data_IF_696356705349
#
_entry.id   IF_696356705349
#
_cell.length_a   1.000
_cell.length_b   1.000
_cell.length_c   1.000
_cell.angle_alpha   90.00
_cell.angle_beta   90.00
_cell.angle_gamma   90.00
#
_symmetry.space_group_name_H-M   'P 1'
#
loop_
_entity.id
_entity.type
_entity.pdbx_description
1 polymer ?
#
# COMPACT_ATOMS: atom_id res chain seq x y z
N UNK A 1 7.20 34.78 17.98
CA UNK A 1 7.05 33.44 18.64
C UNK A 1 6.73 33.61 20.10
N UNK A 2 5.86 32.88 20.71
CA UNK A 2 5.22 32.91 21.79
C UNK A 2 5.74 31.46 22.69
N UNK A 3 6.84 32.11 23.50
CA UNK A 3 6.83 30.60 24.39
C UNK A 3 5.56 30.40 25.70
N UNK A 4 5.04 29.25 24.77
CA UNK A 4 4.40 27.77 25.82
C UNK A 4 5.20 27.76 26.41
N UNK A 5 5.53 27.78 27.89
CA UNK A 5 6.44 27.88 28.46
C UNK A 5 6.39 25.91 28.73
N UNK A 6 7.25 25.70 28.23
CA UNK A 6 8.07 24.19 28.24
C UNK A 6 7.04 23.23 29.46
N UNK A 7 7.08 24.28 30.72
CA UNK A 7 6.56 23.46 32.06
C UNK A 7 4.50 23.24 31.35
N UNK A 8 4.24 24.33 30.98
CA UNK A 8 2.72 23.60 30.31
C UNK A 8 2.41 22.61 29.56
N UNK A 9 3.41 22.37 28.64
CA UNK A 9 2.91 21.68 27.31
C UNK A 9 3.14 20.06 27.95
N UNK A 10 4.68 19.95 28.92
CA UNK A 10 4.57 19.04 30.11
C UNK A 10 3.97 18.58 31.01
N UNK A 11 3.17 19.42 31.57
CA UNK A 11 2.02 18.88 32.37
C UNK A 11 0.99 18.76 31.54
N UNK A 12 0.23 18.80 30.44
CA UNK A 12 -0.67 18.24 29.66
C UNK A 12 -0.59 17.25 28.99
N UNK A 13 1.03 17.45 28.37
CA UNK A 13 1.40 15.35 28.03
C UNK A 13 1.21 14.39 29.36
N UNK A 14 1.75 14.81 30.43
CA UNK A 14 1.79 13.75 31.57
C UNK A 14 0.42 13.92 32.00
N UNK A 15 -0.61 14.37 32.17
CA UNK A 15 -2.07 14.31 32.46
C UNK A 15 -2.69 14.07 30.82
N UNK A 16 -2.00 13.64 29.95
CA UNK A 16 -2.67 12.38 28.84
C UNK A 16 -3.58 13.49 28.35
N UNK A 17 -3.90 15.00 28.11
CA UNK A 17 -4.81 15.92 28.23
C UNK A 17 -4.55 16.08 26.59
N UNK A 18 -6.00 15.69 25.79
CA UNK A 18 -6.39 15.38 24.21
C UNK A 18 -5.97 17.07 23.99
N UNK A 19 -4.69 16.81 22.61
CA UNK A 19 -4.65 18.50 22.20
C UNK A 19 -5.53 18.46 20.99
N UNK A 20 -5.84 17.92 20.44
CA UNK A 20 -5.85 17.59 18.80
C UNK A 20 -7.23 19.20 18.38
N UNK A 21 -6.89 19.82 17.56
CA UNK A 21 -7.55 20.64 16.61
C UNK A 21 -6.56 21.95 17.55
N UNK A 22 -5.96 21.80 18.04
CA UNK A 22 -5.42 23.40 18.75
C UNK A 22 -4.39 23.97 17.94
N UNK A 23 -4.57 25.15 18.07
CA UNK A 23 -3.30 26.19 16.99
C UNK A 23 -2.36 26.29 18.07
N UNK A 24 -1.20 25.94 17.65
CA UNK A 24 -0.03 25.94 18.54
C UNK A 24 1.13 27.13 17.08
N UNK A 25 0.78 27.80 16.35
CA UNK A 25 1.62 28.28 15.13
C UNK A 25 2.82 29.48 16.12
N UNK A 26 4.02 29.55 15.47
CA UNK A 26 5.19 30.41 15.49
C UNK A 26 5.23 30.17 17.35
N UNK A 27 5.72 28.69 17.27
CA UNK A 27 6.00 28.30 18.94
C UNK A 27 7.52 27.93 19.27
N UNK A 28 7.95 27.95 20.44
CA UNK A 28 8.75 26.63 20.70
C UNK A 28 8.98 26.21 21.42
N UNK A 29 9.21 25.00 21.40
CA UNK A 29 8.89 23.96 22.18
C UNK A 29 10.41 23.00 22.45
N UNK A 30 11.12 22.80 23.64
CA UNK A 30 12.65 22.70 23.88
C UNK A 30 12.64 21.78 24.88
N UNK A 31 13.84 21.05 25.00
CA UNK A 31 14.26 19.99 25.92
C UNK A 31 13.19 19.27 27.07
N UNK A 32 11.78 18.54 26.08
CA UNK A 32 11.02 18.36 26.79
C UNK A 32 10.24 16.67 26.22
N UNK A 33 9.70 16.18 26.73
CA UNK A 33 8.85 14.80 26.32
C UNK A 33 7.77 15.20 25.89
N UNK A 34 6.59 14.56 24.45
CA UNK A 34 5.91 14.60 23.88
C UNK A 34 5.33 13.20 23.59
N UNK A 35 5.73 12.20 24.38
CA UNK A 35 5.45 10.94 23.84
C UNK A 35 4.07 10.66 24.18
N UNK A 36 3.60 9.64 22.88
CA UNK A 36 2.67 9.58 23.11
C UNK A 36 1.23 10.38 22.85
N UNK A 37 1.13 11.91 22.54
CA UNK A 37 0.84 12.76 22.78
C UNK A 37 -0.16 12.91 21.62
N UNK A 38 -1.57 13.55 21.84
CA UNK A 38 -1.97 13.71 20.85
C UNK A 38 -2.43 14.36 19.95
N UNK A 39 -1.43 14.99 19.19
CA UNK A 39 -2.19 16.31 18.46
C UNK A 39 -2.75 16.00 16.94
N UNK A 40 -3.78 14.94 16.81
CA UNK A 40 -4.19 15.31 15.39
C UNK A 40 -5.03 15.87 14.90
N UNK A 41 -4.68 16.85 13.75
CA UNK A 41 -5.17 18.10 13.28
C UNK A 41 -4.82 19.47 13.69
N UNK A 42 -3.44 20.02 14.66
CA UNK A 42 -3.12 20.53 15.46
C UNK A 42 -2.18 21.66 14.09
N UNK A 43 -2.20 23.06 14.43
CA UNK A 43 -1.43 24.05 13.37
C UNK A 43 -0.18 23.79 14.37
N UNK A 44 1.40 23.40 14.25
CA UNK A 44 2.47 24.02 14.48
C UNK A 44 2.90 24.71 13.37
N UNK A 45 2.36 25.19 12.38
CA UNK A 45 3.21 26.04 11.26
C UNK A 45 4.46 27.47 11.62
N UNK A 46 5.64 27.40 11.32
CA UNK A 46 6.53 28.38 11.71
C UNK A 46 7.16 27.73 13.06
N UNK A 47 7.28 26.84 13.87
CA UNK A 47 6.95 26.24 15.16
C UNK A 47 8.61 25.61 14.79
N UNK A 48 8.78 25.54 16.61
CA UNK A 48 10.30 24.97 16.41
C UNK A 48 10.61 23.96 17.74
N UNK A 49 11.21 22.74 17.21
CA UNK A 49 11.45 21.40 18.39
C UNK A 49 12.07 21.61 18.29
N UNK A 50 13.17 21.89 19.17
CA UNK A 50 14.96 21.48 20.08
C UNK A 50 15.01 20.21 20.75
N UNK A 51 15.47 19.47 20.91
CA UNK A 51 15.78 18.28 22.25
C UNK A 51 14.17 17.75 22.49
N UNK A 52 13.56 17.30 21.61
CA UNK A 52 12.29 16.81 21.84
C UNK A 52 11.93 15.26 21.59
N UNK A 53 11.56 14.74 22.76
CA UNK A 53 11.20 13.07 21.89
C UNK A 53 9.65 12.96 21.80
N UNK A 54 9.90 12.86 20.69
CA UNK A 54 8.33 12.86 19.82
C UNK A 54 7.99 11.29 19.93
N UNK A 55 8.11 10.90 20.30
CA UNK A 55 7.57 9.20 20.59
C UNK A 55 6.42 8.67 20.35
N UNK A 56 6.08 8.03 19.65
CA UNK A 56 4.28 7.77 19.54
C UNK A 56 3.67 8.72 19.70
N UNK A 57 3.89 9.92 18.73
CA UNK A 57 3.06 11.40 19.04
C UNK A 57 2.50 11.10 17.93
N UNK A 58 0.87 11.23 17.92
CA UNK A 58 -0.16 11.24 16.82
C UNK A 58 -0.22 12.69 15.84
N UNK A 59 0.92 12.62 15.02
CA UNK A 59 0.29 14.36 14.43
C UNK A 59 -0.45 13.94 12.68
N UNK A 60 -1.23 13.23 12.97
CA UNK A 60 -2.19 12.45 11.89
C UNK A 60 -2.95 13.86 11.59
N UNK A 61 -3.05 14.61 10.23
CA UNK A 61 -3.21 15.56 9.47
C UNK A 61 -3.28 16.77 10.11
N UNK A 62 -2.19 16.89 11.31
CA UNK A 62 -1.16 18.33 11.83
C UNK A 62 -0.66 18.95 10.52
N UNK A 63 -0.85 20.53 10.67
CA UNK A 63 -0.62 21.68 9.72
C UNK A 63 1.01 22.01 10.28
N UNK A 64 2.13 21.06 9.68
CA UNK A 64 3.67 21.04 10.12
C UNK A 64 4.93 22.30 9.10
N UNK A 65 4.05 23.10 8.36
CA UNK A 65 4.63 24.12 7.18
C UNK A 65 5.39 24.81 8.15
N UNK A 66 6.98 25.07 7.48
CA UNK A 66 8.12 25.53 7.67
C UNK A 66 8.40 25.05 9.74
N UNK A 67 7.85 24.01 9.87
CA UNK A 67 8.94 23.88 11.18
C UNK A 67 10.72 23.98 10.99
N UNK A 68 11.20 23.74 12.30
CA UNK A 68 12.31 23.50 12.57
C UNK A 68 12.22 22.45 13.34
N UNK A 69 12.89 21.39 13.31
CA UNK A 69 13.44 20.13 14.14
C UNK A 69 15.01 20.07 14.38
N UNK A 70 15.11 19.55 15.67
CA UNK A 70 16.35 19.99 15.81
C UNK A 70 16.68 18.87 17.07
N UNK A 71 17.36 17.72 16.93
CA UNK A 71 17.94 16.64 18.36
C UNK A 71 16.61 15.98 18.80
N UNK A 72 16.01 15.92 17.59
CA UNK A 72 14.44 14.89 17.79
C UNK A 72 14.91 13.51 18.54
N UNK A 73 14.01 13.05 19.46
CA UNK A 73 14.49 11.60 20.02
C UNK A 73 13.26 11.01 19.47
N UNK A 74 13.47 9.41 19.03
CA UNK A 74 12.10 8.66 18.65
C UNK A 74 12.96 7.02 19.17
N UNK A 75 12.44 6.47 20.20
CA UNK A 75 12.94 5.29 21.32
C UNK A 75 12.32 4.19 20.01
N UNK A 76 12.86 3.34 20.07
CA UNK A 76 12.36 2.34 19.43
C UNK A 76 11.49 0.87 20.55
N UNK A 77 10.27 1.02 19.56
CA UNK A 77 9.66 0.09 20.32
C UNK A 77 9.52 -1.43 20.76
N UNK A 78 10.17 -1.70 19.68
CA UNK A 78 9.96 -3.37 19.23
C UNK A 78 11.17 -3.76 18.65
N UNK A 79 11.88 -4.50 18.87
CA UNK A 79 13.11 -5.07 18.42
C UNK A 79 11.99 -6.66 17.82
N UNK A 80 12.27 -7.19 16.41
CA UNK A 80 11.83 -8.34 15.63
C UNK A 80 13.05 -9.34 15.37
N UNK A 81 13.39 -10.05 16.50
CA UNK A 81 14.24 -10.91 16.57
C UNK A 81 13.42 -12.40 15.59
N UNK A 82 13.46 -12.87 14.73
CA UNK A 82 13.43 -14.54 14.10
C UNK A 82 14.22 -14.21 12.59
N UNK A 83 14.03 -13.51 12.32
CA UNK A 83 14.34 -13.83 10.20
C UNK A 83 15.95 -14.33 10.68
N UNK A 84 16.08 -15.49 10.10
CA UNK A 84 17.07 -15.70 10.29
C UNK A 84 18.58 -15.60 8.52
N UNK A 85 18.04 -14.63 8.13
CA UNK A 85 18.72 -13.97 6.74
C UNK A 85 17.84 -12.70 6.62
N UNK A 86 18.34 -11.52 5.70
CA UNK A 86 18.39 -10.48 5.42
C UNK A 86 16.66 -10.52 5.26
N UNK A 87 16.02 -9.57 6.02
CA UNK A 87 14.39 -9.18 5.31
C UNK A 87 14.63 -8.69 4.54
N UNK A 88 13.91 -8.76 3.33
CA UNK A 88 13.61 -8.03 2.19
C UNK A 88 12.33 -6.92 2.08
N UNK A 89 11.28 -7.15 2.43
CA UNK A 89 10.40 -6.51 2.63
C UNK A 89 9.34 -5.79 4.12
N UNK A 90 8.61 -5.26 4.01
CA UNK A 90 7.98 -4.97 5.40
C UNK A 90 6.72 -4.34 4.99
N UNK A 91 5.70 -4.52 5.30
CA UNK A 91 4.27 -3.52 5.16
C UNK A 91 3.69 -4.07 6.33
N UNK A 92 2.88 -2.72 6.48
CA UNK A 92 1.95 -2.00 7.63
C UNK A 92 0.00 -2.89 6.97
N UNK A 93 -0.54 -3.51 7.67
CA UNK A 93 -1.98 -3.99 7.66
C UNK A 93 -2.84 -2.20 7.54
N UNK A 94 -3.17 -2.02 6.70
CA UNK A 94 -4.05 -0.64 6.56
C UNK A 94 -4.71 -0.30 8.16
N UNK A 95 -5.23 -1.50 8.64
CA UNK A 95 -5.89 -1.09 10.05
C UNK A 95 -4.88 -0.89 11.06
N UNK A 96 -3.52 -0.63 10.91
CA UNK A 96 -1.89 -0.52 11.76
C UNK A 96 -1.96 -1.35 12.59
N UNK A 97 -2.52 -2.66 12.66
CA UNK A 97 -2.44 -3.93 13.99
C UNK A 97 -1.36 -4.62 13.89
N UNK A 98 -1.28 -5.07 12.47
CA UNK A 98 0.17 -5.98 11.90
C UNK A 98 1.05 -5.58 10.99
N UNK A 99 2.22 -6.22 11.30
CA UNK A 99 3.54 -5.48 10.78
C UNK A 99 4.10 -7.35 10.00
N UNK A 100 3.36 -7.37 8.65
CA UNK A 100 4.41 -8.59 7.79
C UNK A 100 6.02 -7.70 7.49
N UNK A 101 6.71 -9.09 7.62
CA UNK A 101 8.22 -9.04 6.82
C UNK A 101 7.85 -10.19 5.81
N UNK A 102 8.78 -9.87 5.00
CA UNK A 102 9.17 -11.19 4.05
C UNK A 102 10.94 -11.54 4.23
N UNK A 103 11.79 -12.77 4.21
CA UNK A 103 13.06 -12.48 4.15
C UNK A 103 13.46 -13.88 3.47
N UNK A 104 15.52 -13.40 2.96
CA UNK A 104 15.92 -14.10 2.76
C UNK A 104 15.65 -15.91 3.07
N UNK A 105 15.14 -16.27 4.27
CA UNK A 105 15.24 -17.04 5.18
C UNK A 105 13.87 -17.71 4.58
N UNK A 106 12.80 -17.78 3.44
CA UNK A 106 11.87 -17.96 2.80
C UNK A 106 10.49 -18.27 3.73
N UNK A 107 11.09 -17.24 4.30
CA UNK A 107 9.53 -17.22 5.41
C UNK A 107 9.18 -15.38 5.64
N UNK A 108 7.92 -15.37 5.95
CA UNK A 108 6.92 -13.92 6.24
C UNK A 108 6.53 -14.21 7.68
N UNK A 109 7.30 -13.13 8.57
CA UNK A 109 6.60 -13.25 9.88
C UNK A 109 5.44 -11.92 9.84
N UNK A 110 4.67 -12.46 10.80
CA UNK A 110 3.34 -11.13 11.33
C UNK A 110 3.84 -10.81 12.86
N UNK A 111 3.68 -9.57 12.81
CA UNK A 111 3.73 -9.42 14.14
C UNK A 111 3.22 -8.42 14.34
N UNK A 112 2.40 -8.12 15.83
CA UNK A 112 1.27 -7.67 16.49
C UNK A 112 1.77 -5.94 17.14
N UNK A 113 1.58 -5.20 16.06
CA UNK A 113 2.27 -3.54 16.69
C UNK A 113 2.41 -3.14 17.88
N UNK A 114 1.33 -3.50 18.61
CA UNK A 114 0.65 -2.95 20.19
C UNK A 114 1.44 -3.99 21.00
N UNK A 115 1.84 -5.20 20.68
CA UNK A 115 2.51 -6.01 21.94
C UNK A 115 3.94 -6.39 21.49
N UNK A 116 4.45 -6.39 20.22
CA UNK A 116 5.42 -6.35 20.04
C UNK A 116 5.43 -7.72 19.90
N UNK A 117 4.59 -8.89 19.82
CA UNK A 117 4.52 -10.19 19.70
C UNK A 117 4.60 -11.10 18.52
N UNK A 118 5.12 -11.86 17.71
CA UNK A 118 4.88 -12.65 16.67
C UNK A 118 3.45 -13.41 16.79
N UNK A 119 2.81 -12.72 15.97
CA UNK A 119 1.46 -13.60 15.66
C UNK A 119 1.61 -15.03 15.06
N UNK A 120 2.37 -15.24 13.35
CA UNK A 120 2.73 -15.81 13.23
C UNK A 120 3.93 -16.01 12.35
N UNK A 121 4.37 -17.20 12.14
CA UNK A 121 5.51 -17.70 11.01
C UNK A 121 4.73 -18.31 9.79
N UNK A 122 4.78 -17.59 8.50
CA UNK A 122 4.15 -18.47 7.40
C UNK A 122 5.46 -18.89 6.37
N UNK A 123 5.23 -20.18 6.50
CA UNK A 123 5.90 -21.40 6.16
C UNK A 123 5.50 -21.59 4.40
N UNK A 124 6.28 -21.60 3.75
CA UNK A 124 5.57 -22.20 2.20
C UNK A 124 6.20 -21.86 1.01
N UNK A 125 6.76 -20.72 0.79
CA UNK A 125 8.05 -20.35 -0.13
C UNK A 125 9.00 -21.42 0.08
N UNK A 126 9.83 -21.29 -0.95
CA UNK A 126 10.76 -22.06 -1.27
C UNK A 126 12.05 -21.75 -1.57
N UNK A 127 11.88 -20.72 -1.87
CA UNK A 127 13.30 -19.27 -2.00
C UNK A 127 12.77 -18.50 -1.21
N UNK A 128 13.54 -17.08 -1.52
CA UNK A 128 13.37 -15.39 -1.10
C UNK A 128 12.18 -14.77 -1.23
N UNK A 129 11.69 -14.52 -0.06
CA UNK A 129 10.44 -13.56 -0.13
C UNK A 129 11.23 -12.13 -0.37
N UNK A 130 10.95 -11.89 -1.65
CA UNK A 130 10.90 -10.36 -2.32
C UNK A 130 10.12 -9.37 -1.80
N UNK A 131 8.85 -9.94 -1.92
CA UNK A 131 7.72 -8.46 -1.54
C UNK A 131 6.50 -9.14 -0.49
N UNK A 132 6.00 -8.51 0.52
CA UNK A 132 5.20 -8.67 1.08
C UNK A 132 3.97 -7.58 0.87
N UNK A 133 2.67 -7.46 0.40
CA UNK A 133 1.51 -6.58 1.15
C UNK A 133 0.16 -6.83 1.09
N UNK A 134 -0.43 -5.75 2.06
CA UNK A 134 -1.87 -6.22 2.97
C UNK A 134 -2.58 -5.73 1.60
N UNK A 135 -3.78 -6.77 1.43
CA UNK A 135 -5.20 -5.65 0.95
C UNK A 135 -5.81 -5.07 1.48
N UNK A 136 -6.44 -4.07 1.18
CA UNK A 136 -7.06 -2.94 1.34
C UNK A 136 -7.92 -3.07 2.30
N UNK A 137 -8.93 -4.43 2.80
CA UNK A 137 -9.13 -4.53 4.01
C UNK A 137 -8.49 -5.24 5.35
N UNK A 138 -7.18 -5.29 5.23
CA UNK A 138 -6.31 -5.97 5.97
C UNK A 138 -6.48 -7.59 6.40
N UNK A 139 -7.60 -7.76 5.37
CA UNK A 139 -7.99 -9.68 5.63
C UNK A 139 -6.57 -10.47 4.78
N UNK A 140 -6.27 -10.12 3.73
CA UNK A 140 -5.53 -10.76 3.01
C UNK A 140 -4.15 -10.26 2.68
N UNK A 141 -2.98 -11.09 2.94
CA UNK A 141 -1.26 -10.97 2.99
C UNK A 141 -1.29 -11.45 1.32
N UNK A 142 -0.48 -10.94 0.22
CA UNK A 142 0.05 -10.75 -0.55
C UNK A 142 1.42 -10.99 -0.41
N UNK A 143 2.37 -12.36 -0.80
CA UNK A 143 3.81 -12.54 -0.81
C UNK A 143 4.13 -12.75 -2.38
N UNK A 144 5.28 -12.20 -2.27
CA UNK A 144 5.70 -12.75 -3.97
C UNK A 144 7.23 -12.66 -3.79
N UNK A 145 7.69 -13.82 -4.59
CA UNK A 145 9.26 -15.05 -4.26
C UNK A 145 9.90 -15.70 -5.36
N UNK A 146 11.34 -15.75 -5.35
CA UNK A 146 12.45 -16.47 -6.54
C UNK A 146 12.10 -17.70 -6.27
N UNK A 147 11.06 -18.26 -5.94
CA UNK A 147 10.38 -19.34 -5.87
C UNK A 147 9.51 -19.21 -7.36
N UNK A 148 8.97 -18.42 -8.13
CA UNK A 148 8.12 -17.99 -9.25
C UNK A 148 7.10 -18.07 -8.60
N UNK A 149 6.16 -17.81 -7.33
CA UNK A 149 4.78 -17.68 -6.84
C UNK A 149 4.73 -16.05 -6.01
N UNK A 150 3.18 -15.93 -6.75
CA UNK A 150 2.82 -15.48 -5.41
C UNK A 150 2.07 -16.14 -4.82
N UNK A 151 1.86 -16.07 -3.27
CA UNK A 151 1.06 -16.68 -1.92
C UNK A 151 0.26 -15.74 -1.46
N UNK A 152 -1.11 -16.22 -1.17
CA UNK A 152 -1.67 -15.52 -0.63
C UNK A 152 -2.21 -16.10 0.57
N UNK A 153 -2.20 -15.28 1.83
CA UNK A 153 -2.46 -15.76 3.37
C UNK A 153 -3.39 -15.05 3.86
N UNK A 154 -4.34 -15.56 4.47
CA UNK A 154 -4.95 -14.95 5.26
C UNK A 154 -4.38 -14.39 6.28
N UNK A 155 -4.36 -13.13 6.52
CA UNK A 155 -3.77 -12.39 8.00
C UNK A 155 -4.08 -12.91 9.21
N UNK A 156 -5.15 -13.24 9.48
CA UNK A 156 -5.65 -13.60 10.75
C UNK A 156 -4.81 -14.67 11.13
N UNK A 157 -5.38 -15.59 10.56
CA UNK A 157 -4.61 -17.09 11.03
C UNK A 157 -3.18 -17.54 10.23
N UNK A 158 -2.97 -16.71 9.52
CA UNK A 158 -1.40 -17.34 8.90
C UNK A 158 -1.65 -18.18 7.71
N UNK A 159 -2.86 -18.92 7.65
CA UNK A 159 -2.86 -20.26 6.84
C UNK A 159 -3.05 -19.49 5.11
N UNK A 160 -2.38 -20.09 4.53
CA UNK A 160 -2.07 -20.27 2.70
C UNK A 160 -3.74 -20.10 2.35
N UNK A 161 -4.10 -19.26 1.34
CA UNK A 161 -5.75 -19.22 1.06
C UNK A 161 -5.89 -19.58 -0.29
N UNK A 162 -4.20 -19.55 -1.20
CA UNK A 162 -4.15 -19.68 -2.88
C UNK A 162 -2.19 -19.37 -3.02
N UNK A 163 -2.22 -20.34 -3.72
CA UNK A 163 -0.81 -20.24 -4.42
C UNK A 163 -1.55 -20.08 -6.08
N UNK A 164 0.05 -19.13 -6.63
CA UNK A 164 0.12 -18.41 -8.36
C UNK A 164 1.20 -18.63 -8.53
N UNK A 165 1.13 -20.02 -9.51
CA UNK A 165 2.43 -20.48 -9.44
C UNK A 165 2.76 -20.34 -11.61
N UNK A 166 1.62 -19.27 -12.09
CA UNK A 166 2.12 -19.50 -13.43
C UNK A 166 2.93 -18.82 -14.12
N UNK A 167 3.93 -17.96 -13.44
CA UNK A 167 5.60 -17.23 -13.38
C UNK A 167 6.24 -18.22 -13.65
N UNK A 168 7.30 -17.88 -14.97
CA UNK A 168 8.23 -18.72 -15.27
C UNK A 168 9.29 -18.13 -14.52
N UNK A 169 9.20 -17.12 -14.00
CA UNK A 169 10.98 -16.35 -13.23
C UNK A 169 10.22 -16.04 -11.88
N UNK A 170 11.49 -15.27 -11.17
CA UNK A 170 11.16 -14.59 -9.63
C UNK A 170 10.13 -13.52 -10.07
N UNK A 171 9.23 -13.55 -9.08
CA UNK A 171 8.48 -12.52 -8.47
C UNK A 171 8.76 -11.40 -7.86
N UNK A 172 9.23 -10.22 -8.44
CA UNK A 172 10.46 -9.45 -7.42
C UNK A 172 9.23 -8.51 -6.61
N UNK A 173 8.35 -7.98 -7.14
CA UNK A 173 7.04 -6.89 -6.42
C UNK A 173 5.64 -7.48 -6.34
N UNK A 174 5.04 -7.44 -5.47
CA UNK A 174 3.78 -7.42 -5.42
C UNK A 174 2.63 -6.54 -4.88
N UNK A 175 1.64 -6.02 -5.34
CA UNK A 175 0.84 -5.11 -4.62
C UNK A 175 -0.42 -4.85 -5.01
N UNK A 176 -1.49 -4.75 -4.10
CA UNK A 176 -3.05 -4.25 -4.02
C UNK A 176 -2.97 -3.11 -4.92
N UNK A 177 -4.12 -3.17 -5.62
CA UNK A 177 -5.40 -2.08 -6.11
C UNK A 177 -5.89 -1.94 -4.81
N UNK A 178 -7.13 -0.60 -4.37
CA UNK A 178 -7.87 -0.30 -3.68
C UNK A 178 -9.33 -0.95 -3.86
N UNK A 179 -9.03 -1.95 -5.00
CA UNK A 179 -10.18 -2.61 -5.10
C UNK A 179 -10.16 -3.97 -5.21
N UNK A 180 -8.90 -4.59 -4.63
CA UNK A 180 -8.06 -5.82 -4.05
C UNK A 180 -7.69 -6.28 -5.54
N UNK A 181 -7.81 -5.80 -6.50
CA UNK A 181 -6.81 -7.00 -8.03
C UNK A 181 -5.24 -6.53 -7.53
N UNK A 182 -4.10 -8.02 -7.59
CA UNK A 182 -3.01 -8.12 -7.21
C UNK A 182 -2.76 -8.13 -8.69
N UNK A 183 -1.13 -6.91 -8.61
CA UNK A 183 -0.37 -6.88 -9.66
C UNK A 183 0.80 -7.72 -9.07
N UNK A 184 1.39 -8.57 -9.76
CA UNK A 184 2.76 -9.04 -9.79
C UNK A 184 3.58 -8.78 -10.79
N UNK A 185 5.08 -9.11 -10.46
CA UNK A 185 6.01 -8.56 -11.15
C UNK A 185 6.97 -9.68 -12.02
N UNK A 186 6.69 -10.56 -12.59
CA UNK A 186 7.42 -11.60 -13.54
C UNK A 186 8.01 -11.66 -14.51
N UNK A 187 8.73 -11.99 -14.87
CA UNK A 187 9.44 -12.50 -16.62
C UNK A 187 9.37 -11.99 -17.85
N UNK A 188 9.79 -10.27 -16.95
CA UNK A 188 9.60 -9.05 -17.13
C UNK A 188 7.92 -8.55 -17.83
N UNK A 189 7.37 -9.15 -17.18
CA UNK A 189 5.80 -8.65 -17.29
C UNK A 189 5.19 -8.29 -15.78
N UNK A 190 3.95 -8.01 -16.13
CA UNK A 190 2.83 -7.43 -15.38
C UNK A 190 1.99 -8.22 -15.12
N UNK A 191 1.58 -9.42 -14.30
CA UNK A 191 0.10 -9.79 -14.31
C UNK A 191 -0.65 -9.34 -13.24
N UNK A 192 -2.12 -9.00 -13.12
CA UNK A 192 -2.94 -8.94 -12.94
C UNK A 192 -4.19 -9.70 -12.39
N UNK A 193 -4.42 -9.61 -11.27
CA UNK A 193 -5.55 -10.77 -11.08
C UNK A 193 -6.72 -10.63 -10.21
N UNK A 194 -7.66 -10.89 -9.92
CA UNK A 194 -8.39 -10.95 -9.16
C UNK A 194 -8.77 -11.64 -7.74
N UNK A 195 -8.48 -11.13 -6.48
CA UNK A 195 -8.29 -12.06 -5.87
C UNK A 195 -9.21 -13.00 -5.10
N UNK A 196 -10.80 -12.58 -5.44
CA UNK A 196 -11.96 -13.16 -5.47
C UNK A 196 -12.19 -14.42 -6.20
N UNK A 197 -11.98 -14.18 -7.22
CA UNK A 197 -12.22 -14.87 -8.25
C UNK A 197 -10.47 -16.14 -8.38
N UNK A 198 -9.52 -15.40 -7.97
CA UNK A 198 -8.38 -16.00 -8.53
C UNK A 198 -8.09 -16.56 -9.36
N UNK A 199 -8.41 -15.62 -10.45
CA UNK A 199 -8.38 -16.07 -11.96
C UNK A 199 -7.05 -14.58 -12.69
N UNK A 200 -6.27 -14.81 -13.22
CA UNK A 200 -5.18 -13.57 -13.85
C UNK A 200 -6.59 -13.21 -15.03
N UNK A 201 -6.45 -11.76 -14.98
CA UNK A 201 -7.50 -10.94 -15.76
C UNK A 201 -6.59 -10.37 -16.97
N UNK A 202 -5.05 -10.37 -16.49
CA UNK A 202 -4.50 -9.98 -17.34
C UNK A 202 -3.16 -9.66 -17.19
N UNK A 203 -2.03 -9.87 -18.76
CA UNK A 203 -1.03 -10.24 -18.80
C UNK A 203 -0.02 -8.64 -19.32
N UNK A 204 0.48 -7.70 -18.54
CA UNK A 204 1.02 -6.42 -19.73
C UNK A 204 2.20 -6.93 -19.81
N UNK A 205 2.87 -7.22 -21.20
CA UNK A 205 3.71 -7.03 -22.07
C UNK A 205 4.73 -6.33 -22.01
N UNK A 206 5.14 -5.41 -20.70
CA UNK A 206 5.24 -3.64 -20.80
C UNK A 206 6.96 -4.02 -21.20
N UNK A 207 7.63 -4.67 -20.76
CA UNK A 207 9.05 -4.61 -20.34
C UNK A 207 9.91 -5.55 -20.94
N UNK A 208 11.15 -5.58 -21.62
CA UNK A 208 11.90 -6.19 -22.36
C UNK A 208 12.85 -6.88 -21.31
N UNK A 209 12.83 -6.40 -19.77
CA UNK A 209 13.74 -6.59 -18.89
C UNK A 209 13.22 -6.96 -17.41
N UNK A 210 13.86 -7.47 -16.55
CA UNK A 210 13.11 -7.45 -15.47
C UNK A 210 12.50 -6.28 -14.64
N UNK A 211 11.47 -6.57 -14.07
CA UNK A 211 10.50 -5.51 -13.40
C UNK A 211 10.58 -5.96 -11.66
N UNK A 212 11.48 -4.50 -11.18
CA UNK A 212 11.97 -4.67 -9.78
C UNK A 212 10.55 -4.13 -9.11
N UNK A 213 9.67 -3.35 -9.61
CA UNK A 213 8.95 -2.60 -8.85
C UNK A 213 7.15 -2.49 -9.55
N UNK A 214 6.16 -2.30 -9.04
CA UNK A 214 4.67 -2.08 -9.62
C UNK A 214 3.99 -1.77 -8.14
N UNK A 215 3.20 -0.67 -8.46
CA UNK A 215 2.62 -0.07 -7.21
C UNK A 215 1.56 0.75 -8.32
N UNK A 216 0.14 0.37 -7.52
CA UNK A 216 -1.12 1.39 -8.00
C UNK A 216 -1.46 2.72 -7.38
N UNK A 217 -1.77 4.28 -8.18
CA UNK A 217 -2.04 4.68 -7.49
C UNK A 217 -3.03 4.99 -6.12
N UNK A 218 -3.25 5.98 -5.23
CA UNK A 218 -3.72 5.53 -4.57
C UNK A 218 -5.89 5.79 -4.63
N UNK A 219 -5.81 6.03 -6.42
CA UNK A 219 -7.42 5.81 -6.62
C UNK A 219 -7.47 4.67 -7.06
N UNK A 220 -6.60 3.94 -7.73
CA UNK A 220 -6.42 3.04 -8.45
C UNK A 220 -6.62 2.61 -9.89
N UNK A 221 -6.62 4.03 -10.48
CA UNK A 221 -7.02 4.59 -11.87
C UNK A 221 -5.07 4.32 -12.64
N UNK A 222 -4.51 3.99 -11.78
CA UNK A 222 -3.14 3.88 -12.59
C UNK A 222 -2.15 2.77 -12.02
N UNK A 223 -1.40 2.02 -12.89
CA UNK A 223 -0.39 1.32 -12.60
C UNK A 223 0.88 1.48 -12.91
N UNK A 224 2.04 1.61 -12.17
CA UNK A 224 3.34 2.09 -12.54
C UNK A 224 4.42 0.48 -12.31
N UNK A 225 5.23 0.68 -13.17
CA UNK A 225 5.76 -0.64 -13.27
C UNK A 225 7.12 0.45 -13.49
N UNK A 226 8.31 -0.45 -12.42
CA UNK A 226 9.86 0.11 -12.74
C UNK A 226 10.78 -0.92 -13.19
N UNK A 227 11.39 -1.08 -14.50
CA UNK A 227 12.39 -2.32 -14.81
C UNK A 227 13.65 -1.48 -15.01
N UNK A 228 14.70 -2.67 -15.25
CA UNK A 228 15.66 -2.49 -15.99
C UNK A 228 15.80 -1.66 -16.87
N UNK A 229 15.38 -1.81 -17.67
CA UNK A 229 15.01 -0.89 -19.09
C UNK A 229 14.27 0.57 -19.36
N UNK A 230 13.06 0.84 -18.54
CA UNK A 230 12.24 1.93 -18.45
C UNK A 230 10.80 1.85 -17.63
N UNK A 231 10.53 2.71 -16.82
CA UNK A 231 9.49 3.50 -16.04
C UNK A 231 8.78 3.02 -16.63
N UNK A 232 7.37 2.52 -16.51
CA UNK A 232 5.76 2.47 -17.27
C UNK A 232 4.80 2.90 -16.57
N UNK A 233 3.90 3.89 -17.14
CA UNK A 233 2.30 3.65 -16.31
C UNK A 233 1.56 3.52 -17.31
N UNK A 234 0.28 2.90 -16.77
CA UNK A 234 -0.99 2.80 -17.71
C UNK A 234 -2.34 2.98 -16.64
N UNK A 235 -2.77 3.17 -18.03
CA UNK A 235 -4.44 4.04 -17.31
C UNK A 235 -5.10 2.52 -16.97
N UNK A 236 -5.68 2.31 -16.05
CA UNK A 236 -6.26 1.23 -15.35
C UNK A 236 -7.69 1.59 -15.61
N UNK A 237 -8.88 0.93 -16.58
CA UNK A 237 -9.84 1.12 -16.57
C UNK A 237 -10.45 0.96 -15.30
N UNK A 238 -11.11 1.42 -14.64
CA UNK A 238 -12.22 0.89 -12.91
C UNK A 238 -12.82 0.17 -13.97
N UNK A 239 -13.53 -1.07 -13.38
CA UNK A 239 -14.20 -1.93 -13.48
C UNK A 239 -15.02 -1.41 -12.47
N UNK A 240 -15.48 -0.46 -13.01
CA UNK A 240 -16.66 0.54 -11.91
C UNK A 240 -18.48 -0.69 -12.52
N UNK A 241 -18.08 -1.40 -11.92
CA UNK A 241 -19.73 -2.77 -11.87
C UNK A 241 -20.92 -2.26 -12.15
N UNK A 242 -20.51 -2.45 -13.90
CA UNK A 242 -21.66 -1.84 -14.94
C UNK A 242 -23.06 -2.54 -14.56
N UNK A 243 -23.96 -1.97 -13.66
CA UNK A 243 -25.38 -2.79 -13.22
C UNK A 243 -25.86 -3.61 -14.85
N UNK A 244 -25.99 -4.84 -14.60
CA UNK A 244 -26.22 -5.55 -15.59
C UNK A 244 -26.89 -5.10 -16.92
N UNK A 245 -27.76 -4.40 -16.72
CA UNK A 245 -28.85 -3.84 -17.56
C UNK A 245 -27.88 -2.29 -18.38
N UNK A 246 -26.97 -1.64 -18.10
CA UNK A 246 -26.66 -0.79 -18.92
C UNK A 246 -24.93 -1.56 -19.87
N UNK A 247 -24.67 -3.02 -19.38
CA UNK A 247 -23.92 -3.55 -20.64
C UNK A 247 -24.93 -3.97 -22.12
N UNK A 248 -25.84 -4.51 -21.80
CA UNK A 248 -27.32 -4.67 -22.75
C UNK A 248 -27.52 -3.74 -23.66
N UNK A 249 -27.68 -2.39 -23.14
CA UNK A 249 -28.26 -1.21 -23.66
C UNK A 249 -26.97 -0.52 -24.63
N UNK A 250 -25.83 -0.83 -24.01
CA UNK A 250 -24.53 -0.39 -24.76
C UNK A 250 -24.38 -1.43 -26.09
N UNK A 251 -24.46 -2.98 -25.70
CA UNK A 251 -24.42 -3.54 -26.67
C UNK A 251 -25.29 -3.77 -27.72
N UNK A 252 -26.78 -3.41 -27.38
CA UNK A 252 -27.78 -2.83 -28.64
C UNK A 252 -27.60 -1.57 -29.40
N UNK A 253 -27.51 -0.90 -28.80
CA UNK A 253 -27.08 0.98 -29.23
C UNK A 253 -25.54 0.32 -30.19
N UNK A 254 -24.94 -0.56 -30.03
CA UNK A 254 -23.80 -0.70 -30.88
C UNK A 254 -23.93 -1.40 -31.80
N UNK A 255 -25.12 -2.75 -31.99
CA UNK A 255 -25.64 -3.60 -32.59
C UNK A 255 -26.28 -2.56 -33.94
N UNK A 256 -27.31 -1.57 -32.97
CA UNK A 256 -28.05 -0.82 -33.97
C UNK A 256 -27.39 0.42 -34.55
N UNK A 257 -26.20 0.54 -34.34
CA UNK A 257 -25.23 1.33 -35.04
C UNK A 257 -24.57 0.84 -36.20
N UNK A 258 -24.18 -0.32 -35.88
CA UNK A 258 -23.72 -1.14 -37.03
C UNK A 258 -24.91 -1.51 -38.05
N UNK A 259 -25.92 -1.92 -37.97
CA UNK A 259 -26.90 -1.96 -39.09
C UNK A 259 -27.18 -0.61 -39.61
N UNK A 260 -27.21 0.28 -39.31
CA UNK A 260 -27.41 1.70 -40.05
C UNK A 260 -26.52 1.84 -40.60
N UNK A 261 -25.21 1.70 -39.91
CA UNK A 261 -23.94 2.15 -41.42
C UNK A 261 -24.13 0.99 -42.43
N UNK A 262 -24.72 -0.32 -42.54
CA UNK A 262 -24.96 -1.14 -43.24
C UNK A 262 -25.92 -1.04 -44.49
N UNK A 263 -26.86 -0.54 -43.62
CA UNK A 263 -28.12 -0.27 -44.39
C UNK A 263 -27.47 1.16 -45.05
N UNK A 264 -26.82 1.98 -44.65
CA UNK A 264 -26.20 3.32 -45.10
C UNK A 264 -25.79 2.59 -46.12
N UNK A 265 -24.57 1.97 -46.27
CA UNK A 265 -23.66 1.46 -47.57
C UNK A 265 -24.22 0.99 -48.32
N UNK A 266 -25.75 0.00 -48.18
CA UNK A 266 -26.62 -0.40 -48.90
C UNK A 266 -26.99 -0.12 -49.97
N UNK A 267 -27.83 1.42 -49.36
CA UNK A 267 -28.24 2.31 -50.11
C UNK A 267 -27.22 2.90 -50.62
N UNK A 268 -26.25 3.93 -50.55
CA UNK A 268 -25.37 4.17 -51.18
C UNK A 268 -25.13 3.58 -52.37
N UNK A 269 -24.70 2.24 -52.05
CA UNK A 269 -24.39 1.63 -54.18
C UNK A 269 -25.73 1.25 -54.40
N UNK A 270 -26.78 1.53 -54.16
CA UNK A 270 -27.97 1.37 -55.40
C UNK A 270 -28.54 2.42 -55.81
N UNK A 271 -28.23 3.66 -55.14
CA UNK A 271 -28.08 5.13 -55.90
C UNK A 271 -26.89 5.48 -56.85
N UNK A 272 -25.78 5.01 -56.79
CA UNK A 272 -24.77 5.28 -57.42
C UNK A 272 -24.68 4.20 -58.46
#
# INVERSE_FOLDING_TARGET
MKDLSNADLNVLVGLKVDMREHNFENIRIRDTSLICANFLRCNFNGSNFDNVDTSGMNLNQAQLFKCKWKNIKIHELHQLDGHTCCVQSIYFSPNGTILASGGRDNSIRLLNIKTGQENAKLDGHTSNVYSVCFSPDSTTLASSSADNTIRLWDAMTGLENAKLDDHTSDVQSVCFSPDSTISGSADNSISLLDVKTKQQEEKLNAHTSIVYSVCFSPDGSTLASGSYDILSVFGMLKQHNPKPIQIVLLVLLIKSAFLLIELYQHLVKLIT
#
